data_IF_838621471838
#
_entry.id   IF_838621471838
#
_cell.length_a   1.000
_cell.length_b   1.000
_cell.length_c   1.000
_cell.angle_alpha   90.00
_cell.angle_beta   90.00
_cell.angle_gamma   90.00
#
_symmetry.space_group_name_H-M   'P 1'
#
loop_
_entity.id
_entity.type
_entity.pdbx_description
1 polymer ?
#
# COMPACT_ATOMS: atom_id res chain seq x y z
N UNK A 1 62.65 32.36 46.05
CA UNK A 1 61.95 32.74 46.53
C UNK A 1 61.03 33.88 45.99
N UNK A 2 59.80 33.99 46.18
CA UNK A 2 58.43 34.43 46.19
C UNK A 2 57.23 33.69 45.42
N UNK A 3 56.49 33.21 46.05
CA UNK A 3 54.99 32.55 45.16
C UNK A 3 54.09 33.34 44.59
N UNK A 4 54.10 33.60 43.80
CA UNK A 4 52.51 34.48 43.32
C UNK A 4 51.49 33.34 42.61
N UNK A 5 50.15 33.20 43.39
CA UNK A 5 49.24 32.70 43.79
C UNK A 5 48.69 33.19 42.10
N UNK A 6 47.73 32.10 41.12
CA UNK A 6 47.17 32.38 40.32
C UNK A 6 45.90 32.04 40.08
N UNK A 7 44.24 32.56 40.53
CA UNK A 7 43.13 32.36 41.01
C UNK A 7 42.59 31.78 39.24
N UNK A 8 42.22 30.93 39.11
CA UNK A 8 41.04 30.41 38.21
C UNK A 8 39.85 30.20 38.51
N UNK A 9 39.46 31.25 37.85
CA UNK A 9 37.98 32.14 37.94
C UNK A 9 36.89 30.94 36.70
N UNK A 10 35.99 29.80 37.28
CA UNK A 10 35.62 29.07 36.92
C UNK A 10 33.94 29.32 36.26
N UNK A 11 33.93 29.90 34.89
CA UNK A 11 32.78 30.31 34.16
C UNK A 11 32.55 29.25 34.07
N UNK A 12 30.98 28.72 34.52
CA UNK A 12 29.99 27.65 34.89
C UNK A 12 29.03 28.17 33.92
N UNK A 13 29.20 27.79 32.57
CA UNK A 13 27.91 28.23 31.50
C UNK A 13 27.11 27.10 31.43
N UNK A 14 25.86 27.67 31.99
CA UNK A 14 24.63 26.63 31.83
C UNK A 14 24.26 26.19 30.80
N UNK A 15 24.46 25.08 29.96
CA UNK A 15 23.39 24.81 28.85
C UNK A 15 21.95 24.18 29.49
N UNK A 16 21.38 25.63 29.38
CA UNK A 16 19.72 24.80 28.99
C UNK A 16 19.25 24.10 28.15
N UNK A 17 19.44 22.68 28.51
CA UNK A 17 18.34 21.71 27.83
C UNK A 17 16.90 22.24 27.60
N UNK A 18 16.59 22.92 26.43
CA UNK A 18 15.11 23.78 25.79
C UNK A 18 14.83 21.96 25.15
N UNK A 19 14.34 20.90 25.97
CA UNK A 19 13.50 20.27 25.54
C UNK A 19 12.03 20.50 24.54
N UNK A 20 12.27 20.69 22.94
CA UNK A 20 11.33 20.70 22.40
C UNK A 20 10.32 19.58 22.16
N UNK A 21 9.31 19.63 22.80
CA UNK A 21 8.29 18.99 22.83
C UNK A 21 7.43 18.57 21.81
N UNK A 22 7.93 18.18 20.56
CA UNK A 22 7.32 17.74 19.55
C UNK A 22 5.84 17.69 19.57
N UNK A 23 5.20 17.30 18.43
CA UNK A 23 3.93 17.59 18.35
C UNK A 23 3.32 16.34 18.55
N UNK A 24 2.33 16.10 19.39
CA UNK A 24 2.01 14.94 20.51
C UNK A 24 1.05 14.09 19.04
N UNK A 25 1.96 12.83 18.64
CA UNK A 25 0.93 12.14 17.53
C UNK A 25 -0.38 11.97 18.04
N UNK A 26 -1.51 12.25 17.07
CA UNK A 26 -2.61 12.26 17.62
C UNK A 26 -3.45 10.73 17.27
N UNK A 27 -3.97 9.86 18.01
CA UNK A 27 -4.26 8.66 18.00
C UNK A 27 -4.89 8.63 17.00
N UNK A 28 -4.44 7.43 16.12
CA UNK A 28 -6.07 7.07 15.17
C UNK A 28 -7.31 6.25 15.59
N UNK A 29 -7.76 6.77 14.75
CA UNK A 29 -9.55 6.40 15.63
C UNK A 29 -10.09 5.14 14.31
N UNK A 30 -11.06 4.11 14.41
CA UNK A 30 -11.57 3.95 13.77
C UNK A 30 -12.18 2.31 14.55
N UNK A 31 -13.61 1.92 13.90
CA UNK A 31 -14.20 0.89 14.63
C UNK A 31 -14.99 0.49 13.62
N UNK A 32 -15.68 -0.73 13.93
CA UNK A 32 -16.53 -1.44 13.46
C UNK A 32 -17.74 -2.13 14.40
N UNK A 33 -18.97 -1.90 13.79
CA UNK A 33 -20.73 -2.21 14.48
C UNK A 33 -20.43 -3.29 13.56
N UNK A 34 -20.92 -4.15 14.57
CA UNK A 34 -22.24 -5.34 13.62
C UNK A 34 -23.47 -5.72 15.07
N UNK A 35 -24.63 -4.97 14.53
CA UNK A 35 -25.80 -4.80 14.89
C UNK A 35 -26.66 -6.18 14.05
N UNK A 36 -27.25 -7.10 15.31
CA UNK A 36 -28.21 -7.98 14.43
C UNK A 36 -29.26 -8.05 16.03
N UNK A 37 -30.37 -8.37 15.33
CA UNK A 37 -31.66 -8.19 15.70
C UNK A 37 -31.87 -9.99 15.96
N UNK A 38 -31.35 -10.44 17.27
CA UNK A 38 -31.26 -11.90 17.69
C UNK A 38 -32.72 -12.66 17.65
N UNK A 39 -33.74 -11.87 18.34
CA UNK A 39 -35.08 -12.16 18.28
C UNK A 39 -36.19 -10.76 18.34
N UNK A 40 -36.97 -11.51 17.90
CA UNK A 40 -38.14 -9.99 18.18
C UNK A 40 -39.43 -11.00 18.36
N UNK A 41 -40.31 -10.27 18.45
CA UNK A 41 -41.90 -10.50 19.42
C UNK A 41 -42.77 -9.27 19.38
N UNK A 42 -43.70 -8.99 19.23
CA UNK A 42 -45.13 -8.13 19.10
C UNK A 42 -44.61 -7.96 20.17
N UNK A 43 -44.46 -6.31 19.62
CA UNK A 43 -43.98 -5.15 20.22
C UNK A 43 -42.67 -4.64 21.14
N UNK A 44 -41.67 -5.84 21.11
CA UNK A 44 -40.11 -6.21 21.53
C UNK A 44 -39.21 -7.11 20.28
N UNK A 45 -38.08 -6.08 20.89
CA UNK A 45 -36.87 -7.08 20.32
C UNK A 45 -35.85 -7.67 21.28
N UNK A 46 -35.09 -8.34 20.55
CA UNK A 46 -34.08 -8.32 21.53
C UNK A 46 -32.41 -8.12 20.14
N UNK A 47 -31.44 -7.48 20.58
CA UNK A 47 -30.34 -7.10 19.90
C UNK A 47 -29.23 -7.12 20.60
N UNK A 48 -28.48 -7.78 19.48
CA UNK A 48 -27.02 -8.19 20.55
C UNK A 48 -25.95 -7.08 18.99
N UNK A 49 -25.12 -6.73 20.35
CA UNK A 49 -24.01 -5.17 19.25
C UNK A 49 -22.65 -5.87 19.51
N UNK A 50 -21.66 -5.89 18.66
CA UNK A 50 -20.66 -6.08 18.48
C UNK A 50 -19.79 -5.16 18.01
N UNK A 51 -18.70 -4.04 18.75
CA UNK A 51 -17.91 -3.06 18.65
C UNK A 51 -16.65 -3.42 18.30
N UNK A 52 -15.92 -3.29 17.47
CA UNK A 52 -14.61 -3.77 17.43
C UNK A 52 -13.93 -2.86 17.28
N UNK A 53 -12.60 -2.54 17.91
CA UNK A 53 -11.98 -1.15 17.93
C UNK A 53 -10.68 -1.46 16.73
N UNK A 54 -10.76 -0.57 15.45
CA UNK A 54 -9.90 -1.11 14.75
C UNK A 54 -8.29 0.29 14.88
N UNK A 55 -9.00 1.02 15.72
CA UNK A 55 -7.82 2.85 16.03
C UNK A 55 -7.00 2.12 17.24
N UNK A 56 -5.74 3.10 17.92
CA UNK A 56 -5.74 2.89 18.64
C UNK A 56 -6.16 2.28 20.14
N UNK A 57 -5.34 1.80 20.83
CA UNK A 57 -5.93 1.30 22.53
C UNK A 57 -6.80 2.50 23.01
N UNK A 58 -8.11 2.45 23.19
CA UNK A 58 -8.91 2.84 24.42
C UNK A 58 -9.16 2.06 25.87
N UNK A 59 -8.96 3.84 26.32
CA UNK A 59 -9.37 3.27 27.95
C UNK A 59 -11.15 4.41 28.09
N UNK A 60 -11.93 3.55 27.97
CA UNK A 60 -13.01 4.17 28.07
C UNK A 60 -13.76 3.83 26.79
N UNK A 61 -14.68 3.83 26.36
CA UNK A 61 -15.76 3.87 25.14
C UNK A 61 -16.77 4.27 25.62
N UNK A 62 -17.57 4.91 23.95
CA UNK A 62 -19.09 5.11 24.81
C UNK A 62 -19.49 5.04 23.15
N UNK A 63 -20.17 3.89 22.48
CA UNK A 63 -21.19 3.64 21.56
C UNK A 63 -22.37 4.43 21.63
N UNK A 64 -22.55 5.07 20.46
CA UNK A 64 -23.88 6.04 19.84
C UNK A 64 -24.21 5.50 18.82
N UNK A 65 -25.73 5.84 18.71
CA UNK A 65 -26.33 5.28 17.21
C UNK A 65 -27.66 6.15 17.70
N UNK A 66 -28.54 6.29 16.60
CA UNK A 66 -29.86 6.79 16.80
C UNK A 66 -30.90 5.60 16.11
N UNK A 67 -31.71 5.40 16.91
CA UNK A 67 -33.07 4.64 16.59
C UNK A 67 -33.46 4.92 15.31
N UNK A 68 -33.99 4.69 14.12
CA UNK A 68 -34.74 5.08 13.06
C UNK A 68 -36.47 5.57 13.29
N UNK A 69 -36.85 4.52 14.19
CA UNK A 69 -38.70 5.06 14.70
C UNK A 69 -38.32 4.78 15.78
N UNK A 70 -39.26 6.25 15.98
CA UNK A 70 -39.45 7.21 17.37
C UNK A 70 -39.89 6.72 18.58
N UNK A 71 -40.93 4.77 17.61
CA UNK A 71 -41.36 4.00 18.58
C UNK A 71 -40.29 3.38 19.45
N UNK A 72 -39.18 3.33 18.83
CA UNK A 72 -37.96 2.35 19.10
C UNK A 72 -37.56 2.75 20.92
N UNK A 73 -37.09 1.63 21.49
CA UNK A 73 -36.77 2.37 23.18
C UNK A 73 -35.86 1.14 23.73
N UNK A 74 -35.07 1.65 24.12
CA UNK A 74 -33.86 0.70 25.20
C UNK A 74 -34.89 0.12 26.34
N UNK A 75 -35.27 -1.27 26.54
CA UNK A 75 -35.57 -1.40 27.72
C UNK A 75 -34.81 -2.00 29.00
N UNK A 76 -33.84 -2.82 28.59
CA UNK A 76 -32.85 -3.35 29.31
C UNK A 76 -31.37 -3.89 28.89
N UNK A 77 -30.04 -3.37 28.84
CA UNK A 77 -29.42 -3.64 28.38
C UNK A 77 -28.36 -4.47 29.35
N UNK A 78 -27.02 -5.53 28.43
CA UNK A 78 -25.87 -5.93 29.03
C UNK A 78 -24.90 -5.22 28.88
N UNK A 79 -24.10 -5.60 29.50
CA UNK A 79 -22.11 -5.89 28.69
C UNK A 79 -22.55 -4.12 28.67
N UNK A 80 -22.91 -3.59 29.03
CA UNK A 80 -22.37 -1.93 29.44
C UNK A 80 -23.44 -0.97 29.62
N UNK A 81 -23.09 0.03 29.83
CA UNK A 81 -24.11 1.19 30.82
C UNK A 81 -25.43 1.50 29.35
N UNK A 82 -26.09 1.63 29.61
CA UNK A 82 -27.11 1.86 28.62
C UNK A 82 -27.86 2.94 28.95
N UNK A 83 -28.03 3.97 28.34
CA UNK A 83 -29.00 5.10 28.57
C UNK A 83 -29.33 5.16 26.45
N UNK A 84 -30.92 5.68 26.73
CA UNK A 84 -31.37 6.60 25.63
C UNK A 84 -32.26 7.70 26.11
N UNK A 85 -31.98 9.14 24.55
CA UNK A 85 -32.56 10.42 24.94
C UNK A 85 -33.13 10.46 24.12
N UNK A 86 -34.25 10.68 23.18
CA UNK A 86 -35.23 10.78 22.35
C UNK A 86 -34.64 9.50 21.17
N UNK A 87 -34.42 9.87 20.23
CA UNK A 87 -34.07 8.80 18.97
C UNK A 87 -32.15 8.26 19.73
N UNK A 88 -31.65 8.79 20.22
CA UNK A 88 -30.38 8.78 20.22
C UNK A 88 -29.95 7.80 21.37
N UNK A 89 -29.23 6.16 21.61
CA UNK A 89 -28.98 5.47 22.24
C UNK A 89 -27.55 5.17 22.41
N UNK A 90 -27.30 5.44 23.67
CA UNK A 90 -25.46 5.41 23.81
C UNK A 90 -25.44 3.81 24.64
N UNK A 91 -24.25 3.63 24.62
CA UNK A 91 -23.86 2.04 25.64
C UNK A 91 -21.93 2.65 26.08
N UNK A 92 -21.88 2.61 27.41
CA UNK A 92 -20.48 2.83 27.44
C UNK A 92 -19.76 1.40 28.47
N UNK A 93 -18.76 1.17 28.55
CA UNK A 93 -17.93 0.46 29.07
C UNK A 93 -18.27 0.33 30.20
N UNK A 94 -18.19 -0.88 30.72
CA UNK A 94 -18.12 -1.23 32.43
C UNK A 94 -16.61 -1.77 32.50
N UNK A 95 -16.43 -1.80 34.16
CA UNK A 95 -14.86 -1.79 34.65
C UNK A 95 -14.45 -3.11 34.09
N UNK A 96 -14.81 -4.01 33.41
CA UNK A 96 -14.00 -5.38 33.19
C UNK A 96 -13.84 -5.26 31.33
N UNK A 97 -14.76 -4.67 30.75
CA UNK A 97 -14.77 -4.16 29.25
C UNK A 97 -14.64 -2.53 28.77
N UNK A 98 -14.11 -1.89 29.67
CA UNK A 98 -14.13 -0.69 29.29
C UNK A 98 -12.99 -0.27 28.82
N UNK A 99 -11.45 -0.85 28.86
CA UNK A 99 -10.33 -0.64 27.67
C UNK A 99 -10.71 -2.02 26.38
N UNK A 100 -10.21 -1.39 25.65
CA UNK A 100 -10.48 -1.74 23.89
C UNK A 100 -9.23 -1.13 23.04
N UNK A 101 -8.06 -2.81 23.16
CA UNK A 101 -7.06 -2.42 22.49
C UNK A 101 -7.21 -2.34 21.19
N UNK A 102 -6.32 -2.18 20.41
CA UNK A 102 -6.63 -2.35 19.01
C UNK A 102 -6.57 -3.69 18.22
N UNK A 103 -7.64 -4.05 17.37
CA UNK A 103 -8.53 -5.66 16.63
C UNK A 103 -9.40 -5.77 18.14
N UNK A 104 -9.25 -5.36 19.38
CA UNK A 104 -10.07 -6.04 20.40
C UNK A 104 -11.30 -5.77 20.41
N UNK A 105 -12.56 -6.70 20.45
CA UNK A 105 -13.92 -6.38 20.23
C UNK A 105 -14.88 -6.59 21.92
N UNK A 106 -16.03 -5.92 21.96
CA UNK A 106 -16.86 -5.87 23.20
C UNK A 106 -18.27 -6.42 22.51
N UNK A 107 -18.67 -7.09 23.03
CA UNK A 107 -19.49 -8.09 22.59
C UNK A 107 -20.81 -7.39 23.83
N UNK A 108 -21.65 -6.80 23.72
CA UNK A 108 -23.10 -6.19 24.13
C UNK A 108 -24.08 -6.39 23.85
N UNK A 109 -25.49 -6.01 24.32
CA UNK A 109 -26.73 -5.91 23.60
C UNK A 109 -27.75 -5.44 24.58
N UNK A 110 -29.24 -5.51 24.17
CA UNK A 110 -30.09 -5.00 24.82
C UNK A 110 -31.61 -5.54 24.43
N UNK A 111 -32.32 -5.56 25.54
CA UNK A 111 -33.65 -5.51 24.91
C UNK A 111 -34.64 -4.16 24.55
N UNK A 112 -35.50 -4.52 23.60
CA UNK A 112 -35.50 -3.52 23.13
C UNK A 112 -37.49 -3.11 23.35
N UNK A 113 -38.43 -2.52 23.02
CA UNK A 113 -39.22 -2.24 22.69
C UNK A 113 -39.52 -1.36 21.33
N UNK A 114 -40.62 -1.58 20.57
CA UNK A 114 -41.11 -0.65 19.37
C UNK A 114 -42.70 -0.52 19.31
N UNK A 115 -43.21 0.38 18.68
CA UNK A 115 -43.94 0.88 18.44
C UNK A 115 -44.17 1.05 16.74
N UNK A 116 -45.43 0.09 15.46
CA UNK A 116 -44.92 0.18 14.07
C UNK A 116 -43.83 -1.32 14.11
N UNK A 117 -42.58 -0.06 12.91
CA UNK A 117 -41.37 -0.87 13.04
C UNK A 117 -40.82 -1.40 13.45
N UNK A 118 -39.26 -1.88 13.23
CA UNK A 118 -38.36 -2.21 13.98
C UNK A 118 -36.87 -2.39 12.66
N UNK A 119 -36.62 -0.78 12.63
CA UNK A 119 -35.82 -0.99 11.67
C UNK A 119 -34.28 -0.78 12.50
N UNK A 120 -32.61 -1.05 11.64
CA UNK A 120 -31.87 -1.01 12.23
C UNK A 120 -31.16 0.15 11.89
N UNK A 121 -30.61 0.71 12.92
CA UNK A 121 -29.63 2.01 13.08
C UNK A 121 -28.91 2.09 11.79
N UNK A 122 -28.64 3.06 11.15
CA UNK A 122 -27.75 3.23 9.89
C UNK A 122 -26.84 3.55 10.37
N UNK A 123 -25.91 4.44 11.18
CA UNK A 123 -24.68 4.39 11.69
C UNK A 123 -24.70 4.17 13.04
N UNK A 124 -23.11 4.17 13.28
CA UNK A 124 -22.78 4.04 14.59
C UNK A 124 -21.88 4.72 15.24
N UNK A 125 -21.14 5.65 16.05
CA UNK A 125 -20.35 6.24 16.53
C UNK A 125 -19.69 5.89 18.02
N UNK A 126 -18.25 5.44 18.22
CA UNK A 126 -17.59 5.33 18.99
C UNK A 126 -16.75 6.25 19.78
N UNK A 127 -17.16 7.08 20.82
CA UNK A 127 -15.91 7.74 21.17
C UNK A 127 -16.37 9.04 20.56
N UNK A 128 -17.34 9.21 19.73
CA UNK A 128 -17.56 10.46 18.63
C UNK A 128 -17.51 10.50 16.94
N UNK A 129 -16.19 9.52 16.90
CA UNK A 129 -16.20 8.95 15.44
C UNK A 129 -17.12 8.10 14.85
N UNK A 130 -17.16 8.28 13.92
CA UNK A 130 -18.04 7.63 13.40
C UNK A 130 -17.23 5.93 12.66
N UNK A 131 -18.46 4.64 12.87
CA UNK A 131 -18.01 3.26 12.17
C UNK A 131 -18.19 2.81 11.35
N UNK A 132 -17.01 2.80 10.40
CA UNK A 132 -17.04 2.74 9.00
C UNK A 132 -16.75 1.45 8.80
N UNK A 133 -15.93 0.67 9.40
CA UNK A 133 -15.38 -0.63 9.03
C UNK A 133 -13.97 -0.40 8.82
N UNK A 134 -13.28 0.65 8.93
CA UNK A 134 -12.08 1.18 8.38
C UNK A 134 -11.36 2.01 9.63
N UNK A 135 -10.07 2.31 9.83
CA UNK A 135 -9.33 2.99 10.77
C UNK A 135 -9.61 4.58 9.81
N UNK A 136 -9.93 5.10 10.74
CA UNK A 136 -10.03 6.96 10.20
C UNK A 136 -9.07 7.63 11.05
N UNK A 137 -8.13 7.86 10.19
CA UNK A 137 -7.47 8.48 10.71
C UNK A 137 -8.26 10.38 10.95
N UNK A 138 -7.82 11.17 12.33
CA UNK A 138 -8.25 11.74 12.87
C UNK A 138 -8.70 12.87 11.70
N UNK A 139 -9.95 13.86 11.74
CA UNK A 139 -10.21 14.93 10.83
C UNK A 139 -9.50 15.84 10.91
N UNK A 140 -8.63 15.57 10.22
CA UNK A 140 -7.94 17.10 9.48
C UNK A 140 -9.03 17.89 8.75
N UNK A 141 -8.72 19.11 8.77
CA UNK A 141 -10.15 19.97 8.29
C UNK A 141 -9.69 19.48 6.97
N UNK A 142 -10.78 20.31 6.12
CA UNK A 142 -11.50 19.25 4.85
C UNK A 142 -9.95 19.52 3.81
N UNK A 143 -9.58 17.97 3.43
CA UNK A 143 -8.32 18.12 2.92
C UNK A 143 -7.84 19.42 2.08
N UNK A 144 -7.44 20.21 2.29
CA UNK A 144 -6.64 21.25 1.19
C UNK A 144 -5.69 20.33 0.38
N UNK A 145 -6.02 20.68 -0.90
CA UNK A 145 -5.44 20.08 -2.30
C UNK A 145 -4.24 20.10 -1.78
N UNK A 146 -3.01 18.93 -1.85
CA UNK A 146 -1.59 19.07 -1.50
C UNK A 146 -1.07 20.44 -2.64
N UNK A 147 0.22 20.65 -2.10
CA UNK A 147 1.09 21.46 -3.15
C UNK A 147 1.09 21.23 -4.23
N UNK A 148 0.36 21.80 -5.70
CA UNK A 148 0.80 21.38 -6.74
C UNK A 148 2.39 21.07 -7.39
N UNK A 149 3.32 21.51 -6.25
CA UNK A 149 4.60 21.49 -6.39
C UNK A 149 5.09 20.80 -5.64
N UNK A 150 5.46 19.99 -5.97
CA UNK A 150 6.41 18.63 -4.92
C UNK A 150 6.77 17.32 -5.34
N UNK A 151 7.79 16.52 -4.47
CA UNK A 151 7.84 15.46 -4.91
C UNK A 151 6.50 14.21 -4.58
N UNK A 152 6.73 13.52 -5.65
CA UNK A 152 5.18 12.42 -5.30
C UNK A 152 5.21 11.95 -3.94
N UNK A 153 6.29 11.75 -2.82
CA UNK A 153 5.89 11.38 -1.81
C UNK A 153 5.46 12.46 -0.56
N UNK A 154 5.62 13.59 -0.79
CA UNK A 154 5.89 15.05 -0.47
C UNK A 154 4.35 15.48 -0.86
N UNK A 155 3.70 15.28 -1.95
CA UNK A 155 2.14 15.62 -2.39
C UNK A 155 1.02 14.51 -2.17
N UNK A 156 1.75 13.37 -1.99
CA UNK A 156 0.26 12.30 -1.57
C UNK A 156 0.90 11.26 -0.38
N UNK A 157 1.48 11.11 0.09
CA UNK A 157 1.94 10.93 1.84
C UNK A 157 1.78 9.52 1.53
N UNK A 158 1.60 9.10 2.74
CA UNK A 158 1.15 7.43 3.18
C UNK A 158 -0.34 7.08 1.75
N UNK A 159 0.04 6.32 1.13
CA UNK A 159 -0.43 5.65 0.11
C UNK A 159 -1.61 4.72 0.66
N UNK A 160 -2.48 4.45 0.28
CA UNK A 160 -3.77 3.48 0.90
C UNK A 160 -4.47 3.17 -0.66
N UNK A 161 -5.51 1.57 -0.56
CA UNK A 161 -6.28 1.82 -1.53
C UNK A 161 -7.71 1.93 -1.30
N UNK A 162 -8.67 2.36 -2.34
CA UNK A 162 -9.48 3.33 -1.82
C UNK A 162 -10.87 2.36 -2.99
N UNK A 163 -11.21 1.32 -2.45
CA UNK A 163 -12.22 0.70 -3.50
C UNK A 163 -10.97 0.00 -4.45
N UNK A 164 -11.26 0.09 -5.66
CA UNK A 164 -10.58 -0.50 -6.76
C UNK A 164 -9.08 0.59 -7.49
N UNK A 165 -9.05 1.55 -6.33
CA UNK A 165 -7.88 2.37 -6.79
C UNK A 165 -6.46 2.31 -5.78
N UNK A 166 -5.70 3.00 -6.39
CA UNK A 166 -4.45 3.99 -5.20
C UNK A 166 -5.23 5.07 -5.13
N UNK A 167 -4.66 5.37 -3.74
CA UNK A 167 -5.35 6.77 -3.20
C UNK A 167 -3.97 7.07 -2.59
N UNK A 168 -3.91 8.62 -2.20
CA UNK A 168 -2.69 9.42 -1.24
C UNK A 168 -4.00 8.78 -0.17
N UNK A 169 -3.22 9.91 1.06
CA UNK A 169 -3.08 10.43 2.34
C UNK A 169 -4.30 11.04 2.38
N UNK A 170 -5.28 11.48 1.54
CA UNK A 170 -6.55 12.43 1.20
C UNK A 170 -7.72 11.44 0.90
N UNK A 171 -7.36 10.19 0.25
CA UNK A 171 -8.21 9.44 -0.09
C UNK A 171 -8.76 9.82 -1.48
N UNK A 172 -7.83 10.54 -2.12
CA UNK A 172 -8.22 10.72 -3.73
C UNK A 172 -7.32 9.98 -4.81
N UNK A 173 -7.96 9.59 -5.66
CA UNK A 173 -7.19 8.29 -6.41
C UNK A 173 -6.02 8.93 -6.92
N UNK A 174 -4.75 8.15 -7.31
CA UNK A 174 -3.34 8.61 -7.94
C UNK A 174 -3.00 7.83 -8.60
N UNK A 175 -2.00 8.08 -9.96
CA UNK A 175 -1.53 6.92 -10.93
C UNK A 175 0.07 7.23 -10.71
N UNK A 176 0.60 6.13 -10.21
CA UNK A 176 2.40 6.12 -9.77
C UNK A 176 2.44 6.01 -11.08
N UNK A 177 3.94 6.40 -12.08
CA UNK A 177 4.17 5.98 -13.45
C UNK A 177 5.84 6.05 -12.43
N UNK A 178 6.61 4.85 -13.41
CA UNK A 178 7.98 4.82 -12.87
C UNK A 178 9.10 3.78 -13.92
N UNK A 179 9.81 3.23 -13.04
CA UNK A 179 10.83 2.09 -13.74
C UNK A 179 10.72 1.13 -12.86
N UNK A 180 11.37 0.00 -12.91
CA UNK A 180 11.89 -1.40 -12.10
C UNK A 180 13.96 -1.34 -12.55
N UNK A 181 13.47 -1.13 -11.61
CA UNK A 181 15.59 -1.83 -11.94
C UNK A 181 15.40 -3.56 -12.22
N UNK A 182 16.34 -3.54 -13.21
CA UNK A 182 16.43 -5.40 -13.28
C UNK A 182 17.02 -5.89 -12.59
N UNK A 183 17.57 -7.04 -12.32
CA UNK A 183 17.97 -7.69 -11.22
C UNK A 183 19.18 -7.18 -10.55
N UNK A 184 19.31 -6.44 -9.13
CA UNK A 184 20.00 -6.01 -8.88
C UNK A 184 21.67 -6.27 -8.44
N UNK A 185 21.33 -7.30 -8.48
CA UNK A 185 23.08 -8.44 -8.97
C UNK A 185 23.65 -8.12 -10.04
N UNK A 186 22.78 -7.88 -11.43
CA UNK A 186 23.49 -7.60 -12.26
C UNK A 186 23.90 -6.47 -12.74
N UNK A 187 23.25 -5.43 -12.41
CA UNK A 187 22.92 -4.01 -13.08
C UNK A 187 23.15 -3.59 -11.58
N UNK A 188 23.99 -3.34 -10.86
CA UNK A 188 23.86 -2.58 -9.80
C UNK A 188 24.52 -1.52 -10.10
N UNK A 189 25.47 -0.72 -10.95
CA UNK A 189 25.95 0.19 -11.78
C UNK A 189 25.41 1.09 -11.99
N UNK A 190 24.07 0.44 -12.49
CA UNK A 190 22.48 1.33 -13.07
C UNK A 190 22.36 2.06 -11.58
N UNK A 191 22.38 1.91 -10.58
CA UNK A 191 21.68 1.95 -9.72
C UNK A 191 22.46 3.03 -8.56
N UNK A 192 22.42 4.22 -8.99
CA UNK A 192 23.67 5.31 -8.32
C UNK A 192 23.06 6.26 -7.66
N UNK A 193 23.89 7.32 -7.42
CA UNK A 193 22.94 8.92 -6.79
C UNK A 193 22.63 9.44 -8.08
N UNK A 194 23.62 9.62 -9.71
CA UNK A 194 23.15 10.35 -10.58
C UNK A 194 22.16 9.84 -11.65
N UNK A 195 22.22 8.46 -11.13
CA UNK A 195 21.09 7.88 -12.05
C UNK A 195 19.62 8.11 -11.32
N UNK A 196 19.20 7.94 -9.83
CA UNK A 196 18.01 8.24 -9.49
C UNK A 196 18.32 9.86 -9.57
N UNK A 197 18.97 11.26 -9.40
CA UNK A 197 18.35 12.10 -9.70
C UNK A 197 17.90 12.15 -11.26
N UNK A 198 18.59 11.68 -12.24
CA UNK A 198 17.78 11.40 -13.45
C UNK A 198 16.73 11.04 -13.68
N UNK A 199 16.34 9.92 -12.39
CA UNK A 199 15.05 9.32 -12.62
C UNK A 199 13.94 10.31 -12.10
N UNK A 200 14.07 10.94 -11.04
CA UNK A 200 13.38 11.73 -10.16
C UNK A 200 13.23 13.02 -11.02
N UNK A 201 14.22 13.56 -11.57
CA UNK A 201 14.34 14.69 -11.88
C UNK A 201 13.64 15.55 -13.46
N UNK A 202 14.22 14.41 -14.57
CA UNK A 202 14.65 14.40 -15.56
C UNK A 202 13.56 13.82 -16.25
N UNK A 203 13.28 12.26 -15.63
CA UNK A 203 12.08 11.52 -15.57
C UNK A 203 11.02 11.79 -15.29
N UNK A 204 11.19 12.05 -14.05
CA UNK A 204 9.99 12.72 -13.10
C UNK A 204 9.08 11.61 -12.92
N UNK A 205 9.69 10.98 -12.39
CA UNK A 205 9.69 9.26 -12.04
C UNK A 205 8.56 9.60 -10.34
N UNK A 206 7.55 8.57 -10.87
CA UNK A 206 6.43 8.85 -9.07
C UNK A 206 7.12 7.37 -8.19
N UNK A 207 7.63 6.44 -8.63
CA UNK A 207 8.79 5.44 -8.47
C UNK A 207 9.55 4.65 -8.84
N UNK A 208 10.07 4.45 -8.11
CA UNK A 208 11.21 2.97 -8.38
C UNK A 208 10.92 1.91 -7.34
N UNK A 209 11.05 0.49 -8.38
CA UNK A 209 10.55 -0.63 -8.33
C UNK A 209 12.41 -1.37 -8.30
N UNK A 210 12.62 -1.78 -7.13
CA UNK A 210 13.75 -2.79 -6.87
C UNK A 210 13.66 -4.18 -7.03
N UNK A 211 13.31 -5.33 -8.10
CA UNK A 211 13.39 -6.21 -8.10
C UNK A 211 14.73 -6.75 -7.93
N UNK A 212 14.80 -7.82 -6.84
CA UNK A 212 15.33 -8.41 -5.95
C UNK A 212 14.92 -9.89 -6.35
N UNK A 213 15.87 -10.48 -7.08
CA UNK A 213 15.75 -11.72 -7.62
C UNK A 213 16.38 -12.88 -6.16
N UNK A 214 15.54 -13.83 -6.15
CA UNK A 214 15.69 -15.01 -5.07
C UNK A 214 16.01 -15.68 -5.15
N UNK A 215 16.28 -16.11 -6.57
CA UNK A 215 16.98 -17.24 -6.97
C UNK A 215 18.12 -16.33 -7.84
N UNK A 216 19.00 -17.05 -9.41
CA UNK A 216 19.60 -16.88 -9.91
C UNK A 216 20.89 -16.02 -9.48
N UNK A 217 21.35 -16.27 -8.61
CA UNK A 217 22.19 -15.26 -8.02
C UNK A 217 21.79 -14.47 -6.81
N UNK A 218 20.92 -14.30 -6.59
CA UNK A 218 19.97 -13.05 -6.07
C UNK A 218 19.84 -13.77 -4.32
N UNK A 219 19.03 -13.20 -3.67
CA UNK A 219 18.66 -13.45 -2.11
C UNK A 219 19.48 -14.63 -1.45
N UNK A 220 18.88 -15.99 -2.06
CA UNK A 220 19.21 -17.17 -1.52
C UNK A 220 21.01 -17.42 -1.57
N UNK A 221 21.24 -16.71 -2.14
CA UNK A 221 22.88 -16.63 -1.82
C UNK A 221 23.66 -15.85 -0.85
N UNK A 222 23.48 -14.53 -0.78
CA UNK A 222 23.35 -13.70 0.21
C UNK A 222 22.27 -12.70 1.32
N UNK A 223 21.67 -13.19 1.89
CA UNK A 223 20.39 -13.12 2.26
C UNK A 223 20.62 -11.34 2.97
N UNK A 224 21.63 -11.40 3.70
CA UNK A 224 21.97 -9.93 4.34
C UNK A 224 22.44 -9.00 3.45
N UNK A 225 23.51 -8.87 2.42
CA UNK A 225 23.68 -8.34 1.85
C UNK A 225 22.69 -7.94 0.31
N UNK A 226 21.96 -8.89 0.07
CA UNK A 226 20.82 -8.32 -0.34
C UNK A 226 19.46 -7.68 0.36
N UNK A 227 19.24 -7.57 1.34
CA UNK A 227 18.34 -6.91 2.28
C UNK A 227 19.34 -5.65 2.87
N UNK A 228 20.70 -5.42 2.83
CA UNK A 228 20.74 -4.21 3.04
C UNK A 228 21.17 -3.60 1.89
N UNK A 229 21.10 -4.14 0.78
CA UNK A 229 21.02 -3.60 -1.00
C UNK A 229 19.88 -2.87 -1.01
N UNK A 230 18.54 -4.02 -1.16
CA UNK A 230 17.54 -3.03 -1.12
C UNK A 230 16.83 -1.90 0.05
N UNK A 231 17.35 -2.02 1.02
CA UNK A 231 17.12 -0.60 1.97
C UNK A 231 17.82 0.13 1.74
N UNK A 232 19.07 -0.61 0.92
CA UNK A 232 19.94 1.44 -0.05
C UNK A 232 19.47 2.06 -0.64
N UNK A 233 18.59 0.50 -1.65
CA UNK A 233 18.23 1.59 -2.76
C UNK A 233 17.04 2.27 -2.19
N UNK A 234 15.90 1.79 -1.01
CA UNK A 234 14.81 2.68 -0.94
C UNK A 234 15.24 4.02 0.16
N UNK A 235 16.18 3.81 0.39
CA UNK A 235 16.67 5.45 1.06
C UNK A 235 17.01 6.15 -0.11
N UNK A 236 17.42 5.71 -0.70
CA UNK A 236 17.97 6.60 -2.51
C UNK A 236 16.47 7.16 -3.00
N UNK A 237 16.02 6.16 -2.96
CA UNK A 237 14.25 6.91 -3.71
C UNK A 237 13.54 7.71 -2.35
N UNK A 238 13.57 7.86 -1.44
CA UNK A 238 13.27 8.40 -0.17
C UNK A 238 13.89 9.57 -0.28
N UNK A 239 14.99 9.92 -0.34
CA UNK A 239 15.83 11.24 -0.30
C UNK A 239 15.52 11.76 -1.30
N UNK A 240 14.82 11.25 -2.85
CA UNK A 240 14.38 11.60 -3.61
C UNK A 240 12.81 12.46 -4.22
N UNK A 241 12.35 11.80 -2.63
CA UNK A 241 10.71 11.61 -2.76
C UNK A 241 9.95 11.17 -3.56
N UNK A 242 10.84 9.83 -4.36
CA UNK A 242 10.08 8.36 -4.79
C UNK A 242 9.43 7.55 -4.09
N UNK A 243 8.07 6.87 -4.26
CA UNK A 243 7.68 5.81 -3.95
C UNK A 243 8.73 4.78 -4.10
N UNK A 244 8.98 3.65 -3.25
CA UNK A 244 10.06 2.26 -3.70
C UNK A 244 8.89 1.04 -3.80
N UNK A 245 8.95 0.46 -4.75
CA UNK A 245 8.60 -1.25 -4.78
C UNK A 245 9.25 -1.61 -4.37
N UNK A 246 9.42 -2.68 -3.08
CA UNK A 246 10.23 -3.84 -3.12
C UNK A 246 9.66 -5.30 -3.22
N UNK A 247 10.67 -5.52 -4.36
CA UNK A 247 9.71 -6.41 -5.24
C UNK A 247 11.10 -7.53 -4.71
N UNK A 248 9.95 -9.12 -4.33
CA UNK A 248 10.36 -10.32 -3.97
C UNK A 248 10.53 -11.05 -5.19
N UNK A 249 11.34 -10.99 -6.48
CA UNK A 249 11.28 -11.57 -7.54
C UNK A 249 11.27 -13.05 -7.88
N UNK A 250 10.68 -13.35 -7.30
CA UNK A 250 10.13 -14.96 -8.24
C UNK A 250 10.06 -15.13 -9.55
N UNK A 251 10.31 -15.90 -10.29
CA UNK A 251 10.34 -16.18 -11.64
C UNK A 251 10.15 -17.98 -11.72
N UNK A 252 11.16 -18.41 -11.14
CA UNK A 252 11.33 -19.96 -11.16
C UNK A 252 12.29 -20.34 -10.03
N UNK A 253 11.28 -21.25 -9.14
CA UNK A 253 10.29 -22.02 -9.46
C UNK A 253 9.11 -21.42 -9.39
N UNK A 254 8.25 -21.30 -10.26
CA UNK A 254 7.06 -20.21 -10.29
C UNK A 254 5.94 -20.38 -9.12
N UNK A 255 5.98 -21.73 -8.35
CA UNK A 255 5.23 -21.45 -6.86
C UNK A 255 5.69 -20.30 -5.86
N UNK A 256 5.31 -19.54 -5.57
CA UNK A 256 5.45 -18.68 -4.26
C UNK A 256 5.93 -18.95 -3.00
N UNK A 257 5.10 -20.58 -2.63
CA UNK A 257 5.55 -21.28 -1.57
C UNK A 257 6.81 -22.04 -1.49
N UNK A 258 7.59 -21.88 -2.31
CA UNK A 258 9.09 -22.79 -2.88
C UNK A 258 9.88 -21.62 -1.91
N UNK A 259 9.54 -20.27 -1.71
CA UNK A 259 9.93 -19.77 -1.29
C UNK A 259 9.50 -18.84 0.40
N UNK A 260 8.33 -19.99 0.80
CA UNK A 260 7.48 -18.85 1.65
C UNK A 260 8.48 -18.50 2.80
N UNK A 261 9.46 -19.51 3.17
CA UNK A 261 10.35 -19.11 4.57
C UNK A 261 11.28 -17.91 4.39
N UNK A 262 11.62 -17.95 3.33
CA UNK A 262 12.63 -16.89 2.96
C UNK A 262 12.11 -15.47 2.48
N UNK A 263 10.90 -15.77 1.92
CA UNK A 263 10.03 -14.45 2.02
C UNK A 263 9.53 -13.75 3.63
N UNK A 264 8.88 -14.95 4.12
CA UNK A 264 8.95 -14.15 5.73
C UNK A 264 9.48 -13.66 6.46
N UNK A 265 11.58 -14.50 6.27
CA UNK A 265 12.46 -13.94 6.92
C UNK A 265 13.04 -12.38 6.01
N UNK A 266 12.42 -12.28 5.15
CA UNK A 266 12.99 -11.25 4.57
C UNK A 266 12.20 -9.74 4.57
N UNK A 267 10.62 -10.11 4.33
CA UNK A 267 9.75 -9.10 4.41
C UNK A 267 9.76 -8.43 6.25
N UNK A 268 10.30 -9.71 6.83
CA UNK A 268 10.06 -9.37 8.50
C UNK A 268 11.53 -8.33 8.80
N UNK A 269 12.16 -8.56 8.01
CA UNK A 269 13.55 -7.45 8.19
C UNK A 269 13.22 -6.23 7.62
N UNK A 270 12.61 -6.16 6.29
CA UNK A 270 12.61 -5.06 5.29
C UNK A 270 11.50 -3.98 5.82
N UNK A 271 10.41 -4.97 6.61
CA UNK A 271 9.13 -4.04 7.28
C UNK A 271 9.53 -3.31 8.05
N UNK A 272 10.32 -4.13 9.47
CA UNK A 272 10.74 -3.28 10.25
C UNK A 272 11.76 -2.43 10.19
N UNK A 273 12.42 -2.69 9.32
CA UNK A 273 13.22 -1.18 8.86
C UNK A 273 12.89 -0.25 8.61
N UNK A 274 11.51 -0.11 7.76
CA UNK A 274 11.22 0.89 6.52
C UNK A 274 9.61 1.35 7.64
N UNK A 275 9.21 1.25 8.47
CA UNK A 275 7.94 0.96 8.91
C UNK A 275 7.44 2.15 8.80
N UNK A 276 8.68 3.07 9.28
CA UNK A 276 8.33 4.89 9.73
C UNK A 276 8.42 5.46 8.49
N UNK A 277 8.49 4.70 7.18
CA UNK A 277 8.64 5.50 5.49
C UNK A 277 7.35 5.60 4.92
N UNK A 278 6.58 6.27 4.42
CA UNK A 278 5.66 6.52 3.91
C UNK A 278 5.97 6.42 2.26
N UNK A 279 6.91 6.09 1.66
CA UNK A 279 7.12 5.83 0.59
C UNK A 279 7.43 4.09 -0.12
N UNK A 280 7.30 3.42 0.77
CA UNK A 280 7.18 1.75 0.78
C UNK A 280 6.08 1.31 0.38
N UNK A 281 6.16 0.46 -0.80
CA UNK A 281 5.07 -0.58 -1.36
C UNK A 281 5.85 -1.93 -1.37
N UNK A 282 5.18 -2.89 -1.27
CA UNK A 282 5.44 -4.57 -0.73
C UNK A 282 4.91 -5.29 -1.69
N UNK A 283 5.52 -5.74 -2.86
CA UNK A 283 5.40 -7.12 -3.41
C UNK A 283 5.68 -8.15 -3.56
N UNK A 284 4.97 -9.05 -2.68
CA UNK A 284 5.52 -10.08 -2.10
C UNK A 284 5.51 -11.42 -2.88
N UNK A 285 5.35 -11.29 -4.34
CA UNK A 285 5.85 -12.52 -5.99
C UNK A 285 5.68 -11.59 -7.16
N UNK A 286 7.00 -11.85 -7.80
CA UNK A 286 6.77 -11.11 -8.62
C UNK A 286 5.84 -11.70 -9.87
N UNK A 287 6.24 -12.83 -10.14
CA UNK A 287 5.74 -13.56 -11.29
C UNK A 287 4.89 -15.50 -11.15
N UNK A 288 3.90 -15.55 -9.86
CA UNK A 288 3.77 -16.98 -9.79
C UNK A 288 2.97 -17.27 -10.63
N UNK A 289 3.37 -18.79 -11.68
CA UNK A 289 3.59 -19.62 -12.48
C UNK A 289 3.21 -20.85 -12.47
N UNK A 290 2.64 -21.48 -13.52
CA UNK A 290 2.54 -22.87 -12.96
C UNK A 290 1.62 -23.70 -11.92
N UNK A 291 1.11 -22.55 -10.80
CA UNK A 291 0.31 -22.85 -9.89
C UNK A 291 -1.09 -22.45 -9.67
N UNK A 292 -2.24 -22.80 -9.17
CA UNK A 292 -3.29 -22.36 -8.75
C UNK A 292 -3.15 -21.02 -8.07
N UNK A 293 -4.66 -20.27 -8.25
CA UNK A 293 -4.83 -18.85 -7.76
C UNK A 293 -4.76 -19.19 -6.33
N UNK A 294 -5.60 -20.42 -5.76
CA UNK A 294 -5.72 -20.84 -4.55
C UNK A 294 -4.46 -20.73 -3.36
N UNK A 295 -3.42 -21.15 -4.48
CA UNK A 295 -1.89 -21.65 -3.87
C UNK A 295 -1.21 -20.30 -3.74
N UNK A 296 -1.48 -19.51 -4.68
CA UNK A 296 -0.49 -18.24 -4.39
C UNK A 296 -1.61 -17.57 -3.57
N UNK A 297 -2.79 -17.29 -3.46
CA UNK A 297 -3.57 -16.86 -1.99
C UNK A 297 -3.10 -17.52 -0.72
N UNK A 298 -3.45 -18.32 -0.72
CA UNK A 298 -2.46 -19.04 0.45
C UNK A 298 -0.65 -18.82 1.15
N UNK A 299 -0.41 -18.76 -0.13
CA UNK A 299 1.00 -17.58 -0.02
C UNK A 299 0.92 -16.51 0.92
N UNK A 300 0.33 -15.56 0.15
CA UNK A 300 -0.21 -14.03 0.24
C UNK A 300 -0.40 -14.46 1.81
N UNK A 301 -1.60 -14.94 2.40
CA UNK A 301 -2.18 -14.85 3.64
C UNK A 301 -1.37 -15.10 4.27
N UNK A 302 -0.32 -15.72 4.08
CA UNK A 302 0.63 -16.10 5.13
C UNK A 302 2.16 -14.87 5.31
N UNK A 303 2.22 -14.37 4.53
CA UNK A 303 3.30 -13.48 4.34
C UNK A 303 2.90 -12.08 4.59
N UNK A 304 1.21 -11.40 4.55
CA UNK A 304 0.84 -10.07 4.61
C UNK A 304 0.92 -9.90 6.05
N UNK A 305 0.57 -10.80 7.05
CA UNK A 305 0.44 -10.56 8.65
C UNK A 305 2.19 -10.59 9.03
N UNK A 306 3.24 -10.87 8.41
CA UNK A 306 4.58 -10.76 8.82
C UNK A 306 5.04 -9.27 8.19
N UNK A 307 4.65 -8.72 6.84
CA UNK A 307 4.60 -7.47 7.27
C UNK A 307 3.84 -6.75 8.14
N UNK A 308 2.69 -6.95 8.36
CA UNK A 308 1.37 -6.35 8.76
C UNK A 308 2.00 -5.76 10.65
N UNK A 309 2.47 -7.32 10.99
CA UNK A 309 3.16 -6.76 12.40
C UNK A 309 4.48 -5.83 12.59
N UNK A 310 4.92 -5.29 11.83
CA UNK A 310 6.14 -3.92 11.55
C UNK A 310 5.52 -2.86 10.51
N UNK A 311 4.41 -2.89 9.63
CA UNK A 311 4.30 -1.95 9.09
C UNK A 311 2.95 -2.37 8.55
N UNK A 312 1.75 -1.34 9.51
CA UNK A 312 0.11 -2.27 9.40
C UNK A 312 -0.61 -1.39 8.54
N UNK A 313 -0.08 -0.18 7.43
CA UNK A 313 -0.93 0.88 6.76
C UNK A 313 -0.20 1.04 5.44
N UNK A 314 0.92 -0.14 5.16
CA UNK A 314 1.91 -0.25 3.72
C UNK A 314 0.67 -0.99 2.64
N UNK A 315 1.01 0.00 1.54
CA UNK A 315 0.17 -0.98 0.92
C UNK A 315 0.77 -2.14 0.21
N UNK A 316 0.41 -3.48 -0.21
CA UNK A 316 0.94 -4.99 -0.48
C UNK A 316 0.22 -4.93 -1.86
N UNK A 317 1.31 -5.64 -2.60
CA UNK A 317 0.70 -6.09 -4.08
C UNK A 317 1.00 -7.37 -3.85
N UNK A 318 -0.03 -8.07 -4.48
CA UNK A 318 0.17 -9.80 -4.41
C UNK A 318 0.16 -10.28 -6.22
N UNK A 319 1.22 -10.73 -6.71
CA UNK A 319 0.97 -11.32 -7.79
C UNK A 319 0.26 -11.96 -7.88
N UNK A 320 -0.30 -11.93 -9.53
CA UNK A 320 -1.34 -13.14 -9.67
C UNK A 320 -0.62 -14.66 -10.84
N UNK A 321 -1.87 -15.31 -10.95
CA UNK A 321 -1.58 -16.54 -11.83
C UNK A 321 -1.12 -16.10 -13.46
N UNK A 322 -0.26 -16.80 -13.94
CA UNK A 322 0.24 -17.21 -14.98
C UNK A 322 1.09 -15.91 -15.18
N UNK A 323 2.15 -15.66 -14.86
CA UNK A 323 3.51 -14.81 -14.71
C UNK A 323 2.46 -13.13 -14.25
N UNK A 324 1.99 -13.19 -13.51
CA UNK A 324 1.14 -11.74 -12.87
C UNK A 324 0.04 -11.65 -14.12
N UNK A 325 -0.48 -12.22 -15.29
CA UNK A 325 -1.67 -11.63 -16.14
C UNK A 325 -2.76 -12.17 -15.46
N UNK A 326 -3.83 -12.05 -14.54
CA UNK A 326 -4.62 -12.27 -13.88
C UNK A 326 -5.02 -13.98 -14.09
N UNK A 327 -4.19 -15.05 -14.40
CA UNK A 327 -4.30 -16.29 -15.31
C UNK A 327 -4.42 -15.99 -16.67
N UNK A 328 -4.39 -15.23 -17.35
CA UNK A 328 -4.99 -15.06 -18.72
C UNK A 328 -3.51 -15.54 -19.56
N UNK A 329 -2.12 -15.91 -18.93
CA UNK A 329 -1.36 -16.68 -19.88
C UNK A 329 -1.52 -17.98 -19.78
N UNK A 330 -1.99 -18.67 -18.63
CA UNK A 330 -2.48 -19.59 -18.38
C UNK A 330 -3.59 -20.60 -18.70
N UNK A 331 -4.14 -19.43 -19.94
CA UNK A 331 -5.74 -20.18 -19.93
C UNK A 331 -6.93 -19.52 -18.98
N UNK A 332 -6.65 -19.23 -17.77
CA UNK A 332 -7.86 -18.74 -17.15
C UNK A 332 -8.06 -16.97 -17.59
N UNK A 333 -8.57 -16.41 -15.96
CA UNK A 333 -8.95 -14.97 -16.20
C UNK A 333 -8.85 -14.53 -14.90
N UNK A 334 -9.41 -12.89 -14.92
CA UNK A 334 -9.60 -12.22 -13.79
C UNK A 334 -10.70 -12.77 -12.73
N UNK A 335 -11.85 -13.52 -13.39
CA UNK A 335 -12.23 -14.01 -12.03
C UNK A 335 -11.90 -14.70 -11.21
N UNK A 336 -11.38 -15.68 -11.31
CA UNK A 336 -10.17 -16.56 -9.93
C UNK A 336 -10.32 -15.35 -8.61
N UNK A 337 -9.22 -14.41 -8.88
CA UNK A 337 -9.04 -13.57 -8.00
C UNK A 337 -10.20 -12.88 -7.70
N UNK A 338 -11.23 -12.41 -8.64
CA UNK A 338 -12.09 -11.43 -8.49
C UNK A 338 -13.53 -12.59 -7.30
N UNK A 339 -13.31 -13.58 -7.47
CA UNK A 339 -14.68 -14.89 -6.70
C UNK A 339 -13.67 -14.98 -5.40
N UNK A 340 -12.36 -15.16 -5.35
CA UNK A 340 -11.66 -15.13 -4.23
C UNK A 340 -10.74 -14.41 -3.24
N UNK A 341 -10.89 -13.42 -3.58
CA UNK A 341 -9.78 -12.45 -2.87
C UNK A 341 -9.01 -12.57 -2.06
N UNK A 342 -7.65 -11.87 -1.85
CA UNK A 342 -6.90 -12.25 -0.58
C UNK A 342 -7.57 -11.82 0.62
N UNK A 343 -7.93 -12.42 1.46
CA UNK A 343 -8.48 -12.48 3.03
C UNK A 343 -7.34 -10.88 3.35
N UNK A 344 -7.09 -10.02 2.87
CA UNK A 344 -6.60 -9.03 4.36
C UNK A 344 -7.12 -7.34 2.88
N UNK A 345 -6.83 -6.65 4.01
CA UNK A 345 -7.29 -5.37 3.30
C UNK A 345 -5.51 -4.05 3.05
N UNK A 346 -6.03 -3.19 2.18
CA UNK A 346 -4.61 -2.13 1.76
C UNK A 346 -3.45 -3.56 0.65
N UNK A 347 -4.53 -4.00 -0.27
CA UNK A 347 -3.80 -5.20 -0.88
C UNK A 347 -3.85 -4.30 -2.47
N UNK A 348 -2.74 -4.72 -3.60
CA UNK A 348 -3.25 -4.54 -5.02
C UNK A 348 -3.15 -5.98 -5.26
N UNK A 349 -3.60 -5.86 -6.57
CA UNK A 349 -3.22 -6.99 -7.49
C UNK A 349 -2.29 -7.17 -8.93
N UNK A 350 -1.26 -7.41 -8.97
CA UNK A 350 0.43 -7.17 -10.19
C UNK A 350 -0.73 -7.59 -11.45
N UNK A 351 -0.53 -7.04 -12.07
CA UNK A 351 -0.58 -7.45 -13.59
C UNK A 351 0.90 -6.76 -14.65
N UNK A 352 1.32 -8.19 -15.24
CA UNK A 352 2.51 -7.81 -16.11
C UNK A 352 2.13 -7.90 -17.39
N UNK A 353 2.44 -7.14 -18.30
CA UNK A 353 2.24 -7.65 -19.83
C UNK A 353 3.59 -7.04 -20.29
N UNK A 354 3.72 -7.91 -22.18
CA UNK A 354 5.05 -7.45 -22.75
C UNK A 354 4.28 -6.75 -24.14
N UNK A 355 4.24 -5.44 -24.63
CA UNK A 355 3.40 -5.15 -25.61
C UNK A 355 3.38 -5.70 -26.56
N UNK A 356 4.68 -6.15 -26.99
CA UNK A 356 4.28 -7.06 -28.66
C UNK A 356 4.24 -8.59 -28.09
N UNK A 357 3.89 -9.24 -27.35
CA UNK A 357 3.12 -10.05 -26.77
C UNK A 357 1.74 -10.20 -26.35
N UNK A 358 1.64 -9.40 -25.92
CA UNK A 358 -0.08 -9.51 -24.84
C UNK A 358 -1.06 -8.32 -25.54
N UNK A 359 -1.92 -8.62 -26.39
CA UNK A 359 -2.32 -7.56 -27.11
C UNK A 359 -4.22 -7.35 -26.53
N UNK A 360 -4.77 -7.19 -27.13
CA UNK A 360 -6.16 -6.86 -27.18
C UNK A 360 -6.66 -7.55 -26.26
N UNK A 361 -6.78 -9.13 -26.00
CA UNK A 361 -7.32 -10.00 -24.97
C UNK A 361 -6.66 -9.61 -23.77
N UNK A 362 -5.92 -9.23 -23.25
CA UNK A 362 -5.09 -8.82 -22.35
C UNK A 362 -5.57 -7.60 -21.72
N UNK A 363 -5.57 -6.70 -22.92
CA UNK A 363 -6.35 -5.27 -22.44
C UNK A 363 -7.52 -5.13 -21.85
N UNK A 364 -8.47 -5.93 -22.67
CA UNK A 364 -9.67 -6.58 -22.08
C UNK A 364 -9.69 -6.96 -21.20
N UNK A 365 -8.93 -7.78 -20.21
CA UNK A 365 -8.51 -8.71 -18.89
C UNK A 365 -8.70 -7.38 -18.21
N UNK A 366 -8.23 -6.52 -18.31
CA UNK A 366 -7.51 -5.30 -17.59
C UNK A 366 -8.67 -4.77 -17.63
N UNK A 367 -9.07 -3.97 -18.15
CA UNK A 367 -10.49 -3.13 -18.52
C UNK A 367 -11.70 -4.33 -17.70
N UNK A 368 -12.19 -5.05 -17.95
CA UNK A 368 -12.82 -5.82 -16.88
C UNK A 368 -13.07 -5.66 -15.33
N UNK A 369 -11.00 -6.31 -15.19
CA UNK A 369 -11.02 -6.39 -13.81
C UNK A 369 -10.58 -5.08 -13.29
N UNK A 370 -10.50 -4.26 -13.49
CA UNK A 370 -10.16 -2.47 -13.12
C UNK A 370 -11.21 -2.04 -12.55
N UNK A 371 -12.49 -2.86 -12.75
CA UNK A 371 -13.78 -1.96 -11.95
C UNK A 371 -14.23 -2.89 -10.82
N UNK A 372 -13.33 -3.71 -10.73
CA UNK A 372 -13.61 -4.68 -9.60
C UNK A 372 -12.20 -5.54 -8.92
N UNK A 373 -11.52 -4.50 -8.93
CA UNK A 373 -10.04 -5.25 -8.12
C UNK A 373 -9.14 -3.87 -8.03
N UNK A 374 -8.30 -3.54 -7.35
CA UNK A 374 -7.11 -2.43 -7.16
C UNK A 374 -6.30 -3.14 -7.93
N UNK A 375 -5.81 -3.03 -9.24
CA UNK A 375 -4.90 -3.37 -10.15
C UNK A 375 -3.47 -2.36 -9.88
N UNK A 376 -2.25 -2.91 -10.14
CA UNK A 376 -1.02 -2.48 -10.02
C UNK A 376 -0.20 -3.51 -10.90
N UNK A 377 0.02 -2.15 -12.18
CA UNK A 377 1.20 -3.31 -13.36
C UNK A 377 2.61 -2.76 -12.92
N UNK A 378 2.94 -3.39 -12.01
CA UNK A 378 4.60 -3.92 -11.52
C UNK A 378 5.41 -4.02 -12.26
N UNK A 379 5.25 -4.20 -13.47
CA UNK A 379 6.18 -4.78 -14.22
C UNK A 379 5.38 -4.92 -15.93
N UNK A 380 6.03 -4.19 -16.70
CA UNK A 380 5.80 -4.03 -17.70
C UNK A 380 6.47 -4.04 -18.91
N UNK A 381 6.62 -4.22 -20.48
CA UNK A 381 8.02 -4.15 -21.14
C UNK A 381 6.84 -4.03 -22.79
N UNK A 382 8.02 -3.05 -23.50
CA UNK A 382 7.43 -3.01 -24.78
C UNK A 382 7.76 -3.90 -26.15
N UNK A 383 8.16 -4.59 -25.39
CA UNK A 383 8.71 -5.70 -26.60
C UNK A 383 7.78 -6.93 -26.44
N UNK A 384 8.42 -8.17 -26.44
CA UNK A 384 7.89 -9.59 -26.40
C UNK A 384 8.45 -10.25 -24.98
N UNK A 385 7.66 -11.21 -24.59
CA UNK A 385 7.25 -11.24 -23.59
C UNK A 385 8.77 -12.04 -22.83
N UNK A 386 9.69 -12.26 -23.79
CA UNK A 386 11.14 -12.84 -23.55
C UNK A 386 12.13 -11.54 -23.02
N UNK A 387 11.80 -10.57 -22.69
CA UNK A 387 12.13 -9.13 -22.85
C UNK A 387 13.40 -8.30 -24.06
N UNK A 388 12.93 -9.19 -24.98
CA UNK A 388 14.06 -8.95 -26.11
C UNK A 388 13.15 -8.37 -27.47
N UNK A 389 14.02 -8.69 -28.37
CA UNK A 389 13.00 -8.08 -29.60
C UNK A 389 12.68 -6.90 -30.16
N UNK A 390 12.31 -6.45 -30.87
CA UNK A 390 11.98 -5.04 -31.43
C UNK A 390 10.72 -4.59 -30.68
N UNK A 391 10.72 -3.05 -30.00
CA UNK A 391 9.60 -2.52 -29.50
C UNK A 391 8.44 -2.56 -30.48
N UNK A 392 6.83 -2.83 -29.80
CA UNK A 392 5.86 -2.64 -30.34
C UNK A 392 5.35 -1.43 -30.13
N UNK A 393 5.86 -0.07 -30.75
CA UNK A 393 5.44 1.14 -30.62
C UNK A 393 3.88 1.25 -30.37
N UNK A 394 3.15 0.85 -30.79
CA UNK A 394 1.33 1.05 -31.76
C UNK A 394 0.75 0.18 -30.20
N UNK A 395 1.00 -0.82 -30.06
CA UNK A 395 0.72 -1.80 -28.69
C UNK A 395 1.15 -1.35 -27.93
N UNK A 396 2.27 -0.43 -27.40
CA UNK A 396 3.20 0.13 -25.89
C UNK A 396 1.93 1.08 -25.60
N UNK A 397 1.81 2.23 -27.01
CA UNK A 397 0.65 3.44 -26.81
C UNK A 397 -0.45 3.25 -26.45
N UNK A 398 -1.39 1.82 -26.96
CA UNK A 398 -2.87 1.21 -26.58
C UNK A 398 -2.69 0.93 -24.93
N UNK A 399 -1.57 0.35 -24.45
CA UNK A 399 -1.44 -0.31 -23.00
C UNK A 399 -1.35 1.29 -22.52
N UNK A 400 -0.37 2.25 -22.39
CA UNK A 400 -0.01 3.02 -22.00
C UNK A 400 -1.41 4.25 -21.74
N UNK A 401 -2.09 4.38 -22.88
CA UNK A 401 -3.40 4.78 -22.53
C UNK A 401 -4.38 4.09 -22.04
N UNK A 402 -4.42 2.81 -22.26
CA UNK A 402 -5.73 1.85 -21.31
C UNK A 402 -4.65 2.44 -19.77
N UNK A 403 -4.07 2.31 -19.60
CA UNK A 403 -3.51 2.51 -17.78
C UNK A 403 -3.48 4.11 -17.21
N UNK A 404 -3.36 4.90 -18.19
CA UNK A 404 -3.91 6.53 -18.36
C UNK A 404 -5.24 6.59 -17.61
N UNK A 405 -6.12 5.32 -18.73
CA UNK A 405 -7.65 5.89 -18.55
C UNK A 405 -8.29 5.27 -17.41
N UNK A 406 -7.64 4.51 -16.81
CA UNK A 406 -8.44 3.91 -15.59
C UNK A 406 -7.73 3.64 -14.69
N UNK A 407 -6.27 4.75 -14.90
CA UNK A 407 -5.37 5.17 -13.48
C UNK A 407 -4.86 4.22 -12.42
N UNK A 408 -4.28 3.52 -13.65
CA UNK A 408 -3.99 2.31 -13.19
C UNK A 408 -1.96 2.50 -12.92
N UNK A 409 -1.70 2.28 -11.58
CA UNK A 409 0.30 2.60 -11.59
C UNK A 409 1.10 1.89 -12.33
N UNK A 410 2.03 2.16 -12.74
CA UNK A 410 2.89 1.11 -13.48
C UNK A 410 4.17 1.76 -13.14
N UNK A 411 5.44 0.52 -13.55
CA UNK A 411 6.49 0.93 -13.60
C UNK A 411 7.10 -0.24 -14.69
N UNK A 412 7.74 0.48 -15.98
CA UNK A 412 8.54 -0.12 -16.93
C UNK A 412 9.71 -0.66 -16.76
N UNK A 413 9.38 -2.45 -16.88
CA UNK A 413 10.97 -2.82 -17.29
C UNK A 413 11.65 -2.72 -18.37
N UNK A 414 12.98 -2.08 -18.25
CA UNK A 414 13.91 -2.08 -17.26
C UNK A 414 14.59 -0.61 -17.35
N UNK A 415 14.70 -0.01 -16.04
CA UNK A 415 15.53 0.73 -16.24
C UNK A 415 17.31 0.60 -15.53
N UNK A 416 18.05 0.18 -16.75
CA UNK A 416 18.89 -0.81 -16.76
C UNK A 416 20.09 -0.61 -18.35
N UNK A 417 21.09 -0.74 -18.41
CA UNK A 417 21.63 -0.52 -19.94
C UNK A 417 22.00 -2.30 -20.06
N UNK A 418 20.91 -3.48 -19.83
CA UNK A 418 21.15 -4.33 -20.11
C UNK A 418 21.23 -4.42 -22.45
N UNK A 419 21.83 -5.58 -22.96
CA UNK A 419 21.42 -5.85 -23.85
C UNK A 419 20.34 -6.70 -24.69
N UNK A 420 19.33 -5.70 -24.39
CA UNK A 420 17.88 -6.38 -24.48
C UNK A 420 16.77 -5.20 -25.05
N UNK A 421 16.19 -5.58 -25.45
CA UNK A 421 15.30 -4.39 -26.14
C UNK A 421 13.94 -3.75 -25.31
N UNK A 422 13.93 -4.70 -24.03
CA UNK A 422 13.23 -3.33 -23.14
C UNK A 422 14.16 -2.63 -22.20
N UNK A 423 15.10 -2.76 -21.87
CA UNK A 423 16.09 -2.11 -21.38
C UNK A 423 16.27 -0.09 -22.17
N UNK A 424 16.04 0.66 -21.07
CA UNK A 424 15.86 1.81 -21.20
C UNK A 424 17.60 2.31 -21.53
N UNK A 425 18.35 2.24 -21.51
CA UNK A 425 19.51 2.35 -21.83
C UNK A 425 20.32 1.44 -23.07
N UNK A 426 21.45 2.31 -23.81
CA UNK A 426 22.07 1.84 -24.61
C UNK A 426 23.31 1.23 -23.93
N UNK A 427 23.98 -0.15 -24.38
CA UNK A 427 24.86 -1.19 -23.70
C UNK A 427 26.23 0.28 -23.18
N UNK A 428 26.66 0.49 -21.99
CA UNK A 428 27.63 0.80 -21.38
C UNK A 428 27.52 2.52 -21.15
N UNK A 429 25.74 2.36 -20.85
CA UNK A 429 25.55 3.65 -20.66
C UNK A 429 25.90 3.98 -18.69
N UNK A 430 25.36 2.65 -18.19
CA UNK A 430 25.71 2.65 -17.06
C UNK A 430 27.26 2.63 -15.78
N UNK A 431 28.42 2.77 -16.99
CA UNK A 431 29.70 3.32 -16.76
C UNK A 431 29.70 4.54 -16.68
N UNK A 432 28.88 5.39 -16.90
CA UNK A 432 28.75 7.14 -17.49
C UNK A 432 27.96 7.90 -16.33
N UNK A 433 27.46 8.57 -16.12
CA UNK A 433 26.93 9.29 -15.51
C UNK A 433 25.41 10.30 -16.03
N UNK A 434 25.36 10.21 -17.72
CA UNK A 434 24.30 10.76 -18.20
C UNK A 434 23.25 9.63 -18.59
N UNK A 435 21.93 9.84 -17.67
CA UNK A 435 20.61 9.30 -17.40
C UNK A 435 19.48 9.52 -18.57
N UNK A 436 19.64 10.73 -19.28
CA UNK A 436 18.19 11.10 -19.88
C UNK A 436 18.53 11.62 -21.00
N UNK A 437 19.89 12.09 -21.65
CA UNK A 437 19.98 12.59 -22.82
C UNK A 437 19.27 11.54 -23.93
N UNK A 438 18.84 11.92 -25.05
CA UNK A 438 18.47 11.31 -26.12
C UNK A 438 19.78 9.92 -27.02
N UNK A 439 21.28 10.64 -26.39
CA UNK A 439 22.51 10.01 -27.06
C UNK A 439 22.61 8.51 -26.31
N UNK A 440 21.74 8.42 -24.87
CA UNK A 440 22.06 7.35 -23.88
C UNK A 440 20.55 6.38 -24.15
N UNK A 441 19.55 6.73 -24.69
CA UNK A 441 18.18 6.21 -25.00
C UNK A 441 18.07 5.46 -25.56
N UNK A 442 17.38 4.02 -25.32
CA UNK A 442 17.20 3.13 -26.54
C UNK A 442 15.76 3.78 -27.09
N UNK A 443 15.04 3.44 -27.86
CA UNK A 443 13.85 3.59 -28.36
C UNK A 443 12.34 3.57 -27.13
N UNK A 444 12.17 2.07 -26.29
CA UNK A 444 11.75 2.03 -25.37
C UNK A 444 12.19 3.03 -24.29
N UNK A 445 13.48 3.42 -23.94
CA UNK A 445 13.18 4.11 -23.09
C UNK A 445 13.19 5.56 -23.18
N UNK A 446 13.31 6.23 -24.07
CA UNK A 446 12.83 7.35 -24.96
C UNK A 446 11.21 7.58 -24.88
N UNK A 447 10.39 6.28 -25.01
CA UNK A 447 9.07 6.27 -25.26
C UNK A 447 8.85 6.33 -23.79
N UNK A 448 9.04 5.65 -22.74
CA UNK A 448 8.97 5.26 -21.72
C UNK A 448 8.86 6.76 -20.45
N UNK A 449 10.21 7.47 -21.18
CA UNK A 449 10.29 8.88 -20.61
C UNK A 449 9.56 9.98 -20.52
N UNK A 450 9.20 9.97 -22.35
CA UNK A 450 8.06 10.70 -22.39
C UNK A 450 6.69 10.57 -21.76
N UNK A 451 6.44 9.64 -21.73
CA UNK A 451 5.14 9.46 -20.79
C UNK A 451 5.24 9.65 -19.35
N UNK A 452 6.01 9.00 -18.42
CA UNK A 452 6.21 9.42 -17.03
C UNK A 452 6.46 10.78 -16.91
N UNK A 453 7.32 11.71 -18.17
CA UNK A 453 7.48 13.13 -17.18
C UNK A 453 6.30 14.14 -17.78
N UNK A 454 5.08 13.43 -18.33
CA UNK A 454 4.01 14.42 -18.97
C UNK A 454 3.51 14.15 -17.79
N UNK A 455 2.93 15.51 -17.64
CA UNK A 455 1.86 16.49 -16.44
C UNK A 455 0.70 14.82 -16.33
N UNK A 456 0.95 14.82 -14.93
CA UNK A 456 -0.48 14.31 -14.17
C UNK A 456 -1.62 14.83 -14.18
N UNK A 457 -2.96 13.84 -15.17
CA UNK A 457 -4.00 14.60 -15.49
C UNK A 457 -5.05 13.86 -14.28
N UNK A 458 -4.38 13.30 -13.31
CA UNK A 458 -5.47 13.85 -11.87
C UNK A 458 -6.43 14.76 -11.92
N UNK A 459 -7.77 14.78 -11.23
CA UNK A 459 -8.50 15.89 -11.04
C UNK A 459 -7.91 16.61 -9.79
N UNK A 460 -7.09 17.41 -9.52
CA UNK A 460 -6.42 18.33 -8.54
C UNK A 460 -7.62 18.68 -8.34
N UNK A 461 -8.54 18.56 -7.33
CA UNK A 461 -9.20 19.33 -6.17
C UNK A 461 -10.88 18.36 -6.10
#
# INVERSE_FOLDING_TARGET
LKRILALLATCATAVGLTTLAGPSAQAATGCRVDYTITSQWQGGFQAGVKITNLGDPTSGWNLQFAMPDDGQKVVQGWNATWSQSGSTVSAAGTGWNSTLPTGASAELGFVGSFTGSNPKPASFTLNGVTCTGSVTDPPTDPPTDPPATGTPVATNGQLRVCGVNLCNQYNRPVQLRGMSTHGIQWFAKCYNGASLDALAEDWKSDLFRVAMYVQEQGYETDPAGFTSRVNGLVDMAEARGMYAVIDFHTLTPGDPNYNLDRAKTFFASVAARNADKKNVIYEIANEPNGVSWTAIKNYAEQVIPVIRAADPDAVIIVGTRGWSSLGVSDGSNESEVVNNPVNATNIMYAFHFYAASHKDNYRAAVSRAASRLPLFVSEFGTVSATGGGAMDRASSIAWLDLLDQLKISYANWTYSDANEGSAAFKPGTCNGSDYSSSGVLTESGALIKSRISTADNFPTG
#
